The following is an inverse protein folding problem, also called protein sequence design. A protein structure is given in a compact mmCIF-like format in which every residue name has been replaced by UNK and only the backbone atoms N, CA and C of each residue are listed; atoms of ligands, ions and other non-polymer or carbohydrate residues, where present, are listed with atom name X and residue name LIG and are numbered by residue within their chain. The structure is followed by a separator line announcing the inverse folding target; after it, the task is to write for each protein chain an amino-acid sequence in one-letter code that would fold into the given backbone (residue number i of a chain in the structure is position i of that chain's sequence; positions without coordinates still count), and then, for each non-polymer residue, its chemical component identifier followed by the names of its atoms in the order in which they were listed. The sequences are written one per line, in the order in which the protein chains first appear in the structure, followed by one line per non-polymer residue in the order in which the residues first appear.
data_IF_694946795775
#
_entry.id   IF_694946795775
#
_cell.length_a   1.000
_cell.length_b   1.000
_cell.length_c   1.000
_cell.angle_alpha   90.00
_cell.angle_beta   90.00
_cell.angle_gamma   90.00
#
_symmetry.space_group_name_H-M   'P 1'
#
loop_
_entity.id
_entity.type
_entity.pdbx_description
1 polymer ?
#
# COMPACT_ATOMS: atom_id res chain seq x y z
N UNK A 1 -54.73 3.23 -3.18
CA UNK A 1 -53.60 3.92 -3.07
C UNK A 1 -52.35 2.73 -2.57
N UNK A 2 -51.29 2.84 -3.52
CA UNK A 2 -50.21 2.03 -3.66
C UNK A 2 -49.86 0.40 -3.12
N UNK A 3 -49.51 -0.24 -3.93
CA UNK A 3 -49.24 -1.42 -3.97
C UNK A 3 -47.67 -1.98 -3.41
N UNK A 4 -47.41 -3.03 -2.75
CA UNK A 4 -46.06 -4.14 -2.90
C UNK A 4 -46.51 -5.13 -1.84
N UNK A 5 -46.39 -6.67 -2.11
CA UNK A 5 -45.61 -7.27 -2.44
C UNK A 5 -44.77 -8.00 -1.37
N UNK A 6 -44.81 -9.05 -0.49
CA UNK A 6 -44.24 -10.42 -0.72
C UNK A 6 -42.94 -10.65 -0.45
N UNK A 7 -42.85 -11.66 0.71
CA UNK A 7 -42.09 -12.64 0.44
C UNK A 7 -40.51 -12.39 0.15
N UNK A 8 -39.89 -12.39 0.71
CA UNK A 8 -38.58 -13.76 0.60
C UNK A 8 -37.62 -13.57 2.02
N UNK A 9 -37.63 -14.99 2.84
CA UNK A 9 -36.30 -15.10 3.91
C UNK A 9 -35.07 -15.02 2.68
N UNK A 10 -34.28 -14.09 2.72
CA UNK A 10 -32.45 -14.56 2.45
C UNK A 10 -32.18 -14.59 3.74
N UNK A 11 -31.66 -15.62 4.24
CA UNK A 11 -30.48 -15.98 5.18
C UNK A 11 -28.90 -15.78 4.59
N UNK A 12 -28.31 -14.86 4.68
CA UNK A 12 -27.03 -15.05 4.33
C UNK A 12 -25.88 -14.83 5.45
N UNK A 13 -25.88 -15.64 6.56
CA UNK A 13 -24.69 -15.95 7.00
C UNK A 13 -23.51 -15.84 5.99
N UNK A 14 -22.74 -14.80 6.06
CA UNK A 14 -21.85 -14.78 5.02
C UNK A 14 -20.37 -15.26 5.84
N UNK A 15 -20.24 -16.63 6.14
CA UNK A 15 -18.50 -17.00 5.74
C UNK A 15 -17.90 -15.63 6.17
N UNK A 16 -17.43 -15.50 7.45
CA UNK A 16 -16.22 -14.60 7.32
C UNK A 16 -14.89 -15.27 7.55
N UNK A 17 -14.85 -16.41 6.78
CA UNK A 17 -13.26 -17.25 6.78
C UNK A 17 -12.72 -17.35 5.44
N UNK A 18 -13.88 -16.71 4.53
CA UNK A 18 -13.23 -16.88 3.00
C UNK A 18 -12.70 -15.45 2.21
N UNK A 19 -13.82 -14.49 2.33
CA UNK A 19 -14.05 -12.93 1.89
C UNK A 19 -12.97 -12.28 1.76
N UNK A 20 -11.45 -12.59 2.61
CA UNK A 20 -10.74 -11.46 2.89
C UNK A 20 -9.65 -11.17 1.83
N UNK A 21 -9.62 -12.82 0.93
CA UNK A 21 -8.43 -12.11 -0.20
C UNK A 21 -9.04 -11.49 -1.34
N UNK A 22 -10.04 -11.44 -1.42
CA UNK A 22 -10.45 -10.62 -2.92
C UNK A 22 -10.36 -9.68 -2.70
N UNK A 23 -11.24 -9.01 -1.18
CA UNK A 23 -10.95 -7.16 -0.91
C UNK A 23 -9.80 -6.68 -1.64
N UNK A 24 -8.81 -7.32 -1.00
CA UNK A 24 -7.55 -6.33 -0.59
C UNK A 24 -6.75 -6.28 -2.01
N UNK A 25 -6.63 -7.17 -2.45
CA UNK A 25 -6.51 -6.85 -4.18
C UNK A 25 -7.04 -5.86 -4.79
N UNK A 26 -8.74 -6.06 -4.64
CA UNK A 26 -9.46 -5.13 -5.25
C UNK A 26 -9.30 -3.73 -4.79
N UNK A 27 -9.10 -3.36 -3.64
CA UNK A 27 -8.55 -2.31 -3.09
C UNK A 27 -7.22 -1.79 -3.57
N UNK A 28 -6.22 -2.67 -4.13
CA UNK A 28 -4.92 -1.79 -4.33
C UNK A 28 -5.53 -1.70 -5.30
N UNK A 29 -5.81 -2.13 -6.04
CA UNK A 29 -6.23 -1.59 -7.67
C UNK A 29 -7.18 -0.51 -7.77
N UNK A 30 -8.17 -0.38 -7.03
CA UNK A 30 -8.59 0.85 -6.71
C UNK A 30 -7.65 2.38 -6.43
N UNK A 31 -7.29 2.04 -5.13
CA UNK A 31 -6.54 3.12 -4.66
C UNK A 31 -5.12 3.66 -6.18
N UNK A 32 -4.52 2.40 -6.68
CA UNK A 32 -3.70 2.64 -8.20
C UNK A 32 -4.53 3.19 -8.90
N UNK A 33 -5.72 2.92 -9.87
CA UNK A 33 -6.55 3.12 -10.48
C UNK A 33 -6.89 4.70 -10.27
N UNK A 34 -7.53 5.10 -8.60
CA UNK A 34 -7.67 6.67 -8.32
C UNK A 34 -6.70 7.67 -8.48
N UNK A 35 -5.17 7.43 -8.04
CA UNK A 35 -3.79 7.81 -8.05
C UNK A 35 -3.72 8.05 -9.84
N UNK A 36 -3.62 6.96 -10.48
CA UNK A 36 -3.53 7.37 -12.14
C UNK A 36 -4.71 8.22 -12.64
N UNK A 37 -5.73 8.22 -12.68
CA UNK A 37 -7.15 8.93 -12.77
C UNK A 37 -6.93 10.22 -12.59
N UNK A 38 -5.87 10.57 -10.88
CA UNK A 38 -5.84 12.02 -10.49
C UNK A 38 -4.86 12.46 -11.04
N UNK A 39 -3.86 12.12 -11.93
CA UNK A 39 -2.53 12.18 -12.93
C UNK A 39 -1.37 11.80 -12.34
N UNK A 40 -1.44 11.15 -10.93
CA UNK A 40 -0.01 10.63 -10.80
C UNK A 40 0.65 9.44 -11.56
N UNK A 41 1.87 9.47 -11.76
CA UNK A 41 2.68 8.72 -12.74
C UNK A 41 3.56 7.88 -11.98
N UNK A 42 3.32 6.38 -12.15
CA UNK A 42 3.97 5.43 -11.33
C UNK A 42 5.55 5.51 -11.46
N UNK A 43 6.52 5.07 -10.76
CA UNK A 43 8.00 5.50 -11.25
C UNK A 43 8.36 4.30 -11.38
N UNK A 44 9.24 4.38 -12.60
CA UNK A 44 10.10 3.20 -13.19
C UNK A 44 11.09 2.78 -12.12
N UNK A 45 11.24 1.75 -12.91
CA UNK A 45 12.60 0.75 -12.17
C UNK A 45 13.52 1.70 -11.55
N UNK A 46 14.13 2.26 -12.68
CA UNK A 46 15.20 3.16 -12.26
C UNK A 46 14.95 4.26 -11.56
N UNK A 47 13.96 5.26 -11.70
CA UNK A 47 13.62 6.08 -10.68
C UNK A 47 13.44 5.24 -9.02
N UNK A 48 12.76 4.30 -9.28
CA UNK A 48 12.82 4.14 -7.55
C UNK A 48 13.72 3.42 -6.81
N UNK A 49 15.02 2.73 -7.63
CA UNK A 49 15.92 2.72 -7.43
C UNK A 49 16.71 3.69 -6.95
N UNK A 50 16.96 4.63 -7.52
CA UNK A 50 17.50 5.83 -7.29
C UNK A 50 17.03 6.81 -6.31
N UNK A 51 15.69 6.39 -6.05
CA UNK A 51 14.68 7.50 -5.26
C UNK A 51 15.20 6.41 -3.52
N UNK A 52 15.26 5.35 -3.45
CA UNK A 52 15.51 4.53 -2.25
C UNK A 52 16.70 3.83 -1.99
N UNK A 53 17.76 3.91 -3.35
CA UNK A 53 18.98 3.02 -2.99
C UNK A 53 20.10 4.35 -1.86
N UNK A 54 20.51 3.57 -0.86
CA UNK A 54 21.55 4.20 0.15
C UNK A 54 20.07 5.23 1.11
N UNK A 55 18.91 5.30 0.95
CA UNK A 55 18.03 6.31 1.95
C UNK A 55 16.94 4.79 2.87
N UNK A 56 16.60 5.79 3.50
CA UNK A 56 15.72 5.29 4.66
C UNK A 56 14.42 5.46 4.49
N UNK A 57 13.81 4.61 4.02
CA UNK A 57 12.45 5.38 3.86
C UNK A 57 11.44 5.00 5.62
N UNK A 58 11.24 5.56 6.66
CA UNK A 58 10.13 6.08 7.81
C UNK A 58 8.76 5.34 7.28
N UNK A 59 8.10 5.10 8.36
CA UNK A 59 6.72 4.94 8.87
C UNK A 59 6.72 4.68 10.03
N UNK A 60 5.03 5.31 10.48
CA UNK A 60 4.42 5.28 11.88
C UNK A 60 5.29 4.22 12.86
N UNK A 61 4.96 3.12 12.64
CA UNK A 61 5.92 2.23 13.49
C UNK A 61 6.65 1.16 13.43
N UNK A 62 7.94 1.97 12.19
CA UNK A 62 8.89 1.30 11.50
C UNK A 62 9.67 2.24 10.72
N UNK A 63 10.66 1.71 9.63
CA UNK A 63 11.83 1.76 8.68
C UNK A 63 12.30 1.10 7.79
N UNK A 64 13.20 0.90 6.56
CA UNK A 64 13.51 0.14 6.09
C UNK A 64 14.65 1.27 5.45
N UNK A 65 15.59 1.12 5.66
CA UNK A 65 16.94 1.21 5.19
C UNK A 65 17.22 0.24 4.26
N UNK A 66 17.30 0.92 2.47
CA UNK A 66 17.64 0.52 1.33
C UNK A 66 18.88 0.35 1.02
N UNK A 67 19.81 -0.01 1.29
CA UNK A 67 21.41 -0.53 0.32
C UNK A 67 21.53 -0.25 -0.45
N UNK A 68 22.71 0.29 -1.37
CA UNK A 68 22.48 -0.23 -3.47
C UNK A 68 22.95 -0.90 -3.34
N UNK A 69 23.32 -2.52 -2.12
CA UNK A 69 24.19 -3.33 -3.17
C UNK A 69 22.50 -4.39 -3.13
N UNK A 70 21.48 -3.76 -2.78
CA UNK A 70 20.10 -4.94 -2.56
C UNK A 70 19.75 -5.67 -1.24
N UNK A 71 21.14 -5.42 -0.37
CA UNK A 71 20.22 -5.60 0.90
C UNK A 71 19.09 -4.54 1.67
N UNK A 72 18.27 -4.76 2.24
CA UNK A 72 17.21 -3.89 3.06
C UNK A 72 17.40 -4.33 4.57
N UNK A 73 17.08 -3.37 5.58
CA UNK A 73 17.39 -3.73 7.03
C UNK A 73 16.15 -3.15 7.22
N UNK A 74 14.97 -4.07 8.01
CA UNK A 74 14.16 -3.09 7.90
C UNK A 74 13.86 -3.75 9.61
N UNK A 75 13.17 -2.36 10.67
CA UNK A 75 12.94 -1.92 11.68
C UNK A 75 11.21 -1.91 11.67
N UNK A 76 10.35 -2.86 12.71
CA UNK A 76 9.42 -2.54 13.22
C UNK A 76 9.17 -2.67 14.39
N UNK A 77 8.08 -2.12 14.92
CA UNK A 77 7.83 -2.02 16.85
C UNK A 77 8.70 -2.72 17.78
N UNK A 78 10.11 -1.30 17.39
CA UNK A 78 10.91 -1.64 18.13
C UNK A 78 12.27 -2.52 18.14
N UNK A 79 11.45 -3.64 17.26
CA UNK A 79 12.05 -4.92 16.75
C UNK A 79 13.28 -4.37 15.21
N UNK A 80 14.41 -4.84 15.17
CA UNK A 80 15.11 -4.95 13.84
C UNK A 80 15.20 -6.34 13.57
N UNK A 81 14.64 -6.66 12.14
CA UNK A 81 14.63 -7.81 11.69
C UNK A 81 16.08 -7.95 11.05
N UNK A 82 16.21 -9.73 10.77
CA UNK A 82 17.11 -9.71 9.79
C UNK A 82 17.29 -9.46 8.47
N UNK A 83 18.63 -9.56 7.97
CA UNK A 83 18.60 -8.85 6.76
C UNK A 83 17.98 -9.36 5.18
N UNK A 84 17.26 -8.83 4.56
CA UNK A 84 16.70 -9.14 3.82
C UNK A 84 17.26 -8.40 2.52
N UNK A 85 16.58 -8.46 1.62
CA UNK A 85 16.89 -8.44 -0.27
C UNK A 85 15.66 -7.86 -0.55
N UNK A 86 16.07 -6.10 -1.48
CA UNK A 86 15.18 -5.69 -1.86
C UNK A 86 15.02 -5.43 -3.41
N UNK A 87 14.35 -5.47 -4.55
CA UNK A 87 14.39 -5.52 -5.89
C UNK A 87 13.13 -4.60 -6.29
N UNK A 88 13.59 -3.58 -7.53
CA UNK A 88 12.75 -3.23 -8.12
C UNK A 88 12.63 -3.90 -9.31
N UNK A 89 11.64 -4.50 -9.69
CA UNK A 89 11.18 -4.86 -10.80
C UNK A 89 10.87 -4.25 -12.14
N UNK A 90 11.06 -4.70 -13.17
CA UNK A 90 10.83 -3.49 -14.49
C UNK A 90 9.66 -3.02 -14.63
N UNK A 91 8.51 -3.06 -13.57
CA UNK A 91 7.42 -2.20 -13.84
C UNK A 91 7.23 -1.19 -12.36
N UNK A 92 8.64 -1.35 -12.07
CA UNK A 92 8.90 -0.11 -10.73
C UNK A 92 7.97 -0.78 -9.51
N UNK A 93 8.01 -1.74 -9.02
CA UNK A 93 7.41 -1.84 -8.02
C UNK A 93 8.59 -2.55 -7.48
N UNK A 94 8.76 -2.90 -6.06
CA UNK A 94 9.67 -3.24 -5.26
C UNK A 94 9.18 -3.86 -3.75
N UNK A 95 9.36 -5.05 -3.90
CA UNK A 95 9.58 -6.40 -3.23
C UNK A 95 10.74 -6.38 -2.65
N UNK A 96 10.43 -6.53 -0.73
CA UNK A 96 11.41 -6.67 -0.06
C UNK A 96 11.00 -8.27 0.44
N UNK A 97 12.18 -9.07 0.29
CA UNK A 97 12.25 -11.03 0.15
C UNK A 97 12.65 -11.18 1.86
N UNK A 98 11.72 -12.09 2.35
CA UNK A 98 12.84 -13.10 3.32
C UNK A 98 13.71 -14.04 2.76
N UNK A 99 15.00 -14.10 3.59
CA UNK A 99 16.23 -15.13 2.93
C UNK A 99 16.05 -16.48 2.28
N UNK A 100 14.54 -16.56 2.66
CA UNK A 100 14.28 -18.03 1.70
C UNK A 100 13.37 -17.46 0.30
N UNK A 101 13.80 -16.27 -0.16
CA UNK A 101 13.18 -16.00 -1.42
C UNK A 101 11.42 -15.58 -1.54
N UNK A 102 10.74 -15.72 -0.19
CA UNK A 102 9.24 -15.08 0.08
C UNK A 102 9.18 -13.84 -0.09
N UNK A 103 8.11 -13.23 -0.55
CA UNK A 103 8.09 -11.65 -0.47
C UNK A 103 7.51 -11.46 0.67
N UNK A 104 7.90 -10.69 1.80
CA UNK A 104 7.24 -9.56 3.08
C UNK A 104 6.52 -8.89 2.49
N UNK A 105 6.63 -7.89 2.00
CA UNK A 105 5.83 -6.85 1.32
C UNK A 105 6.65 -6.35 -0.17
N UNK A 106 5.20 -5.42 -0.72
CA UNK A 106 5.62 -5.52 -1.99
C UNK A 106 5.45 -3.84 -2.37
N UNK A 107 5.78 -3.16 -2.75
CA UNK A 107 5.21 -1.82 -2.90
C UNK A 107 5.54 -0.77 -4.33
N UNK A 108 4.30 0.17 -4.68
CA UNK A 108 4.81 0.94 -6.01
C UNK A 108 4.86 2.43 -5.30
N UNK A 109 5.27 2.94 -6.07
CA UNK A 109 5.62 4.52 -6.19
C UNK A 109 4.93 5.55 -7.21
N UNK A 110 4.55 6.30 -6.57
CA UNK A 110 3.97 7.67 -7.67
C UNK A 110 4.33 8.64 -7.65
N UNK A 111 4.96 9.46 -8.32
CA UNK A 111 4.96 10.98 -8.48
C UNK A 111 3.79 11.74 -8.74
N UNK A 112 3.39 12.27 -7.60
CA UNK A 112 1.80 13.07 -7.55
C UNK A 112 2.25 14.63 -7.19
N UNK A 113 2.02 15.64 -7.31
CA UNK A 113 1.78 17.03 -6.71
C UNK A 113 2.86 17.28 -5.83
N UNK A 114 4.83 17.17 -6.78
CA UNK A 114 5.49 17.23 -5.99
C UNK A 114 5.56 16.10 -4.57
N UNK A 115 4.99 15.13 -4.09
CA UNK A 115 4.58 13.90 -3.38
C UNK A 115 5.28 12.69 -4.19
N UNK A 116 5.59 11.73 -3.32
CA UNK A 116 5.92 10.62 -3.82
C UNK A 116 4.77 9.19 -2.87
N UNK A 117 4.01 9.40 -3.07
CA UNK A 117 2.57 7.98 -2.94
C UNK A 117 3.11 7.27 -3.19
N UNK A 118 2.99 6.41 -1.85
CA UNK A 118 3.50 4.91 -1.53
C UNK A 118 2.09 3.99 -1.54
N UNK A 119 2.39 2.63 -2.29
CA UNK A 119 1.05 1.81 -1.85
C UNK A 119 1.97 0.24 -1.63
N UNK A 120 1.78 0.32 -0.52
CA UNK A 120 2.71 -1.23 -0.26
C UNK A 120 1.33 -1.60 0.31
N UNK A 121 1.89 -3.38 -0.09
CA UNK A 121 1.10 -4.65 0.29
C UNK A 121 1.92 -5.62 1.49
N UNK A 122 1.11 -5.58 2.37
CA UNK A 122 1.79 -6.65 2.72
C UNK A 122 1.90 -8.21 3.15
N UNK A 123 2.36 -8.64 3.00
CA UNK A 123 2.57 -10.27 2.44
C UNK A 123 3.19 -11.56 3.59
N UNK A 124 2.17 -11.96 3.89
CA UNK A 124 2.81 -13.35 5.00
C UNK A 124 2.19 -14.41 4.41
N UNK A 125 3.94 -14.73 3.89
CA UNK A 125 3.68 -16.21 3.18
C UNK A 125 3.33 -16.23 1.53
N UNK A 126 2.21 -16.83 1.21
CA UNK A 126 0.98 -16.72 0.25
C UNK A 126 0.42 -16.05 0.14
N UNK A 127 -0.06 -15.31 1.71
CA UNK A 127 -1.44 -14.37 1.17
C UNK A 127 -0.94 -12.88 1.69
N UNK A 128 -1.97 -12.60 0.74
CA UNK A 128 -1.43 -10.89 1.22
C UNK A 128 -2.37 -10.56 2.03
N UNK A 129 -1.90 -9.47 3.29
CA UNK A 129 -2.36 -9.52 4.45
C UNK A 129 -3.33 -7.91 4.49
N UNK A 130 -2.19 -7.01 3.88
CA UNK A 130 -3.06 -5.74 4.43
C UNK A 130 -2.71 -5.09 2.83
N UNK A 131 -3.41 -3.74 2.36
CA UNK A 131 -2.55 -2.73 1.89
C UNK A 131 -2.69 -1.44 2.38
N UNK A 132 -1.53 -0.83 2.27
CA UNK A 132 -1.45 0.37 3.02
C UNK A 132 -0.85 1.76 1.88
N UNK A 133 -1.55 3.03 1.60
CA UNK A 133 -1.59 4.24 1.06
C UNK A 133 -0.99 5.21 2.40
N UNK A 134 0.27 5.95 1.58
CA UNK A 134 0.53 6.89 2.38
C UNK A 134 1.32 7.62 1.34
N UNK A 135 1.21 9.21 1.89
CA UNK A 135 2.30 10.09 1.09
C UNK A 135 3.43 10.40 1.60
N UNK A 136 4.73 10.43 0.81
CA UNK A 136 5.82 11.07 1.27
C UNK A 136 6.72 12.21 0.56
N UNK A 137 6.41 13.22 1.14
CA UNK A 137 7.51 14.55 1.07
C UNK A 137 8.54 14.39 0.57
N UNK A 138 8.92 14.82 -0.65
CA UNK A 138 10.19 14.72 -1.21
C UNK A 138 11.63 14.96 -0.07
N UNK A 139 11.70 15.94 0.49
CA UNK A 139 12.41 15.74 1.85
C UNK A 139 12.25 14.80 2.74
N UNK A 140 11.69 13.84 2.44
CA UNK A 140 11.64 12.52 3.22
C UNK A 140 10.77 12.52 4.56
N UNK A 141 10.04 13.38 4.81
CA UNK A 141 8.66 13.34 5.96
C UNK A 141 7.86 12.86 5.39
N UNK A 142 6.91 12.19 5.99
CA UNK A 142 6.04 11.49 5.92
C UNK A 142 4.59 12.34 6.38
N UNK A 143 3.82 12.47 5.45
CA UNK A 143 2.78 13.62 5.68
C UNK A 143 1.78 12.53 6.31
N UNK A 144 1.76 12.38 7.85
CA UNK A 144 0.86 11.70 8.86
C UNK A 144 -0.79 11.21 8.47
N UNK A 145 -1.22 11.91 7.02
CA UNK A 145 -2.29 11.46 7.37
C UNK A 145 -2.44 10.29 6.48
N UNK A 146 -2.21 8.92 7.77
CA UNK A 146 -2.77 7.23 7.36
C UNK A 146 -3.40 7.26 7.14
N UNK A 147 -4.05 6.98 5.89
CA UNK A 147 -4.94 6.55 5.43
C UNK A 147 -4.92 4.87 5.78
N UNK A 148 -4.64 4.62 6.58
CA UNK A 148 -4.59 2.61 7.49
C UNK A 148 -6.11 2.80 7.38
N UNK A 149 -6.48 1.79 6.43
CA UNK A 149 -7.49 1.39 6.20
C UNK A 149 -7.87 0.13 6.87
N UNK A 150 -7.98 0.10 8.63
CA UNK A 150 -9.01 -0.73 9.25
C UNK A 150 -10.35 -0.22 9.35
N UNK A 151 -10.83 -0.34 8.47
CA UNK A 151 -12.49 -0.05 7.94
C UNK A 151 -13.05 0.74 6.68
N UNK A 152 -13.19 0.52 5.82
CA UNK A 152 -13.84 0.56 4.47
C UNK A 152 -13.42 2.10 3.69
N UNK A 153 -13.99 1.66 2.32
CA UNK A 153 -13.41 2.42 1.20
C UNK A 153 -14.19 3.99 1.18
N UNK A 154 -15.27 4.10 2.05
CA UNK A 154 -15.80 5.65 1.30
C UNK A 154 -14.83 7.08 1.99
N UNK A 155 -14.16 7.00 2.52
CA UNK A 155 -13.97 8.46 3.23
C UNK A 155 -12.61 8.91 3.03
N UNK A 156 -11.85 8.39 2.24
CA UNK A 156 -10.55 8.73 1.78
C UNK A 156 -10.11 9.91 0.76
N UNK A 157 -11.25 9.88 -0.01
CA UNK A 157 -11.17 10.86 -1.44
C UNK A 157 -12.23 11.92 -1.16
N UNK A 158 -13.33 12.10 -0.06
CA UNK A 158 -14.00 12.76 0.36
C UNK A 158 -13.69 13.82 0.60
N UNK A 159 -12.58 13.56 1.68
CA UNK A 159 -11.75 14.32 3.13
C UNK A 159 -11.15 15.44 2.07
N UNK A 160 -10.42 15.05 1.37
CA UNK A 160 -9.90 16.47 0.18
C UNK A 160 -10.18 17.08 -1.03
N UNK A 161 -11.58 16.52 -0.93
CA UNK A 161 -12.40 17.32 -1.38
C UNK A 161 -13.49 18.44 -0.82
N UNK A 162 -13.25 18.83 0.40
CA UNK A 162 -14.31 19.53 0.99
C UNK A 162 -13.29 20.65 1.59
N UNK A 163 -11.88 20.66 1.57
CA UNK A 163 -10.78 21.54 1.81
C UNK A 163 -10.79 22.55 0.67
N UNK A 164 -11.26 22.36 -0.05
CA UNK A 164 -11.17 23.08 -1.65
C UNK A 164 -12.84 23.82 -1.99
N UNK A 165 -13.92 23.20 -0.92
CA UNK A 165 -15.17 24.55 -1.58
C UNK A 165 -15.14 24.99 -0.04
#
# INVERSE_FOLDING_TARGET
MYQRISKIFLVIGVSFGLLACATVEKLERQQEQQLVDAGATVLSRQQVTEYLSGKTQEWENGGAYFRPDGVVYVKFGGKVYPERTWVADNTGQVCIKFPDGSNSSCSRYFDYNQDIWVITLEIFGEKLSAARAFSVRRDGSIDATDNSISGGPSTVLEGNRLSEM
#
